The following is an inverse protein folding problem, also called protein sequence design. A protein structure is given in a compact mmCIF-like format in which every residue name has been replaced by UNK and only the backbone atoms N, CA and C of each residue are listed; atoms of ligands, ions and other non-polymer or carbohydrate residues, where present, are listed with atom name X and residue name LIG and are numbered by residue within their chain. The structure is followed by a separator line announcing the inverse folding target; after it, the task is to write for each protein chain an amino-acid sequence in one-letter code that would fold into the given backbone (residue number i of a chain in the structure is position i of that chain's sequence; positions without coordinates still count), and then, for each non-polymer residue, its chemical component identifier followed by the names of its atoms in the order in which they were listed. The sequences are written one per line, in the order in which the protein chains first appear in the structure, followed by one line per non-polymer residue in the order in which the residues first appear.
data_IF_383804404039
#
_entry.id   IF_383804404039
#
_cell.length_a   1.000
_cell.length_b   1.000
_cell.length_c   1.000
_cell.angle_alpha   90.00
_cell.angle_beta   90.00
_cell.angle_gamma   90.00
#
_symmetry.space_group_name_H-M   'P 1'
#
loop_
_entity.id
_entity.type
_entity.pdbx_description
1 polymer ?
#
# COMPACT_ATOMS: atom_id res chain seq x y z
N UNK A 1 -35.04 8.64 26.09
CA UNK A 1 -34.41 7.47 25.61
C UNK A 1 -33.27 8.01 24.91
N UNK A 2 -32.24 7.63 25.75
CA UNK A 2 -30.48 7.78 25.09
C UNK A 2 -30.38 6.21 24.74
N UNK A 3 -30.09 5.94 23.46
CA UNK A 3 -29.35 4.85 22.53
C UNK A 3 -28.63 4.49 22.22
N UNK A 4 -27.59 4.06 22.75
CA UNK A 4 -26.02 3.09 21.80
C UNK A 4 -25.39 4.04 20.83
N UNK A 5 -24.49 4.93 20.35
CA UNK A 5 -23.46 4.45 19.87
C UNK A 5 -22.20 5.40 19.95
N UNK A 6 -21.53 5.15 21.41
CA UNK A 6 -20.36 5.86 21.99
C UNK A 6 -19.37 5.14 22.43
N UNK A 7 -19.31 3.66 22.14
CA UNK A 7 -18.47 2.60 23.25
C UNK A 7 -17.49 1.83 22.87
N UNK A 8 -17.04 1.92 21.66
CA UNK A 8 -16.50 0.81 21.24
C UNK A 8 -14.81 1.58 20.69
N UNK A 9 -14.90 2.92 20.15
CA UNK A 9 -13.56 3.47 19.62
C UNK A 9 -12.68 4.06 20.24
N UNK A 10 -12.78 4.44 21.78
CA UNK A 10 -12.27 4.54 22.01
C UNK A 10 -11.10 3.64 22.52
N UNK A 11 -11.03 2.00 23.66
CA UNK A 11 -9.95 1.68 24.24
C UNK A 11 -9.19 0.65 23.04
N UNK A 12 -9.40 0.29 21.84
CA UNK A 12 -8.56 -0.18 21.32
C UNK A 12 -7.95 1.12 20.91
N UNK A 13 -8.47 2.15 20.41
CA UNK A 13 -7.24 3.14 20.08
C UNK A 13 -6.00 3.57 21.17
N UNK A 14 -6.64 3.56 21.98
CA UNK A 14 -5.88 3.93 23.42
C UNK A 14 -4.71 2.63 23.48
N UNK A 15 -4.98 1.40 23.43
CA UNK A 15 -4.45 0.33 23.73
C UNK A 15 -3.20 0.25 22.19
N UNK A 16 -3.74 0.85 21.03
CA UNK A 16 -3.01 1.07 19.72
C UNK A 16 -2.17 2.26 20.30
N UNK A 17 -2.28 3.24 20.66
CA UNK A 17 -1.51 4.27 21.01
C UNK A 17 -0.80 3.74 21.95
N UNK A 18 -0.70 3.25 22.79
CA UNK A 18 0.21 2.75 23.90
C UNK A 18 1.44 2.05 23.16
N UNK A 19 0.83 0.79 22.22
CA UNK A 19 1.60 -0.27 21.15
C UNK A 19 2.58 0.67 20.49
N UNK A 20 1.90 1.70 20.00
CA UNK A 20 2.47 2.89 19.10
C UNK A 20 3.72 3.30 19.50
N UNK A 21 3.46 3.68 20.90
CA UNK A 21 4.70 4.54 21.69
C UNK A 21 6.34 3.77 21.41
N UNK A 22 6.50 2.46 21.99
CA UNK A 22 7.30 1.49 22.05
C UNK A 22 7.71 0.82 20.32
N UNK A 23 7.12 1.55 19.27
CA UNK A 23 7.35 1.27 18.10
C UNK A 23 8.39 2.51 17.55
N UNK A 24 9.43 2.39 16.36
CA UNK A 24 10.33 3.05 16.03
C UNK A 24 9.52 4.35 15.45
N UNK A 25 9.80 5.35 15.49
CA UNK A 25 8.80 6.68 15.33
C UNK A 25 8.84 6.41 13.67
N UNK A 26 9.93 5.96 12.64
CA UNK A 26 9.85 6.43 11.24
C UNK A 26 8.76 4.96 10.70
N UNK A 27 8.94 3.97 11.92
CA UNK A 27 8.37 2.49 11.22
C UNK A 27 6.54 3.46 11.00
N UNK A 28 6.35 4.18 12.24
CA UNK A 28 4.61 4.50 12.53
C UNK A 28 4.55 5.48 11.47
N UNK A 29 5.18 6.66 11.70
CA UNK A 29 5.48 7.32 10.16
C UNK A 29 4.90 6.67 8.60
N UNK A 30 5.85 5.64 8.41
CA UNK A 30 5.28 4.39 7.22
C UNK A 30 4.54 4.17 7.05
N UNK A 31 3.72 4.00 8.01
CA UNK A 31 2.07 3.43 8.26
C UNK A 31 1.44 4.60 8.14
N UNK A 32 1.31 5.51 8.45
CA UNK A 32 0.80 6.78 8.36
C UNK A 32 0.51 6.83 6.96
N UNK A 33 1.84 7.33 6.50
CA UNK A 33 2.00 7.36 4.99
C UNK A 33 1.40 6.47 3.69
N UNK A 34 1.63 5.20 4.22
CA UNK A 34 0.65 4.19 2.99
C UNK A 34 -0.96 4.51 4.02
N UNK A 35 -1.47 4.72 4.92
CA UNK A 35 -2.78 4.77 4.80
C UNK A 35 -3.59 5.93 4.31
N UNK A 36 -2.39 7.34 4.80
CA UNK A 36 -2.72 8.90 4.28
C UNK A 36 -2.56 8.79 2.16
N UNK A 37 -2.36 7.50 1.91
CA UNK A 37 -1.62 7.64 0.38
C UNK A 37 -3.08 7.03 -0.09
N UNK A 38 -3.83 5.75 0.73
CA UNK A 38 -4.71 4.69 0.33
C UNK A 38 -6.25 4.90 1.20
N UNK A 39 -6.31 5.84 1.66
CA UNK A 39 -7.25 5.74 2.58
C UNK A 39 -7.64 7.30 1.99
N UNK A 40 -9.09 6.60 1.03
CA UNK A 40 -9.31 7.65 -0.35
C UNK A 40 -10.50 8.65 0.17
N UNK A 41 -11.56 8.27 1.12
CA UNK A 41 -12.70 8.61 1.81
C UNK A 41 -12.47 9.34 3.22
N UNK A 42 -11.17 8.93 3.64
CA UNK A 42 -10.87 9.60 5.33
C UNK A 42 -11.63 8.81 6.26
N UNK A 43 -11.58 7.88 6.07
CA UNK A 43 -12.82 7.24 7.44
C UNK A 43 -11.54 6.06 8.69
N UNK A 44 -10.07 6.50 7.48
CA UNK A 44 -9.39 6.06 8.81
C UNK A 44 -8.87 4.52 8.70
N UNK A 45 -9.28 4.05 7.10
CA UNK A 45 -8.69 2.81 6.46
C UNK A 45 -8.73 2.50 5.37
N UNK A 46 -7.76 1.68 4.68
CA UNK A 46 -8.11 1.45 3.40
C UNK A 46 -8.79 0.18 3.05
N UNK A 47 -10.19 0.53 2.94
CA UNK A 47 -11.38 -0.23 2.22
C UNK A 47 -11.30 -1.09 0.75
N UNK A 48 -12.01 -2.01 1.14
CA UNK A 48 -11.79 -2.45 -0.82
C UNK A 48 -12.34 -1.56 -1.80
N UNK A 49 -13.35 -0.29 -1.43
CA UNK A 49 -13.84 0.59 -2.29
C UNK A 49 -13.05 2.04 -2.13
N UNK A 50 -11.63 2.02 -1.64
CA UNK A 50 -10.71 2.90 -1.87
C UNK A 50 -10.15 2.39 -2.71
N UNK A 51 -9.26 0.66 -2.97
CA UNK A 51 -9.09 0.37 -4.05
C UNK A 51 -9.17 0.41 -5.10
N UNK A 52 -10.85 -0.02 -5.12
CA UNK A 52 -11.91 0.15 -6.52
C UNK A 52 -11.66 1.60 -6.98
N UNK A 53 -11.44 2.60 -6.07
CA UNK A 53 -11.01 4.20 -6.43
C UNK A 53 -10.57 4.01 -7.08
N UNK A 54 -9.33 3.73 -6.38
CA UNK A 54 -7.53 3.61 -7.16
C UNK A 54 -7.46 3.36 -8.75
N UNK A 55 -8.46 2.36 -8.93
CA UNK A 55 -8.67 1.32 -10.41
C UNK A 55 -9.35 2.31 -11.27
N UNK A 56 -10.48 2.82 -10.60
CA UNK A 56 -11.08 4.45 -11.72
C UNK A 56 -10.34 5.28 -12.20
N UNK A 57 -9.56 5.43 -10.68
CA UNK A 57 -8.44 7.01 -10.93
C UNK A 57 -7.81 6.64 -11.94
N UNK A 58 -7.21 5.60 -12.09
CA UNK A 58 -5.90 4.80 -13.04
C UNK A 58 -6.82 4.96 -14.88
N UNK A 59 -7.47 3.85 -14.93
CA UNK A 59 -8.47 3.69 -15.92
C UNK A 59 -8.67 5.33 -16.26
N UNK A 60 -9.46 5.84 -15.49
CA UNK A 60 -9.43 7.61 -16.33
C UNK A 60 -7.96 8.18 -16.71
N UNK A 61 -7.16 7.96 -15.84
CA UNK A 61 -6.27 9.19 -16.06
C UNK A 61 -5.13 7.84 -17.39
N UNK A 62 -4.91 6.65 -17.50
CA UNK A 62 -4.80 6.09 -18.74
C UNK A 62 -5.51 6.11 -19.92
N UNK A 63 -6.68 7.09 -19.94
CA UNK A 63 -7.53 7.25 -21.06
C UNK A 63 -8.00 5.54 -21.28
N UNK A 64 -7.89 4.33 -20.13
CA UNK A 64 -7.82 3.02 -20.96
C UNK A 64 -9.86 2.56 -21.50
N UNK A 65 -10.14 1.94 -22.36
CA UNK A 65 -11.30 1.52 -22.18
C UNK A 65 -11.15 0.01 -23.16
N UNK A 66 -12.83 -0.56 -23.38
CA UNK A 66 -12.81 -1.85 -23.57
C UNK A 66 -12.31 -2.96 -22.34
N UNK A 67 -11.60 -3.75 -23.03
CA UNK A 67 -10.79 -4.64 -22.32
C UNK A 67 -9.46 -4.29 -21.36
N UNK A 68 -9.05 -3.34 -21.70
CA UNK A 68 -7.63 -3.02 -21.13
C UNK A 68 -8.23 -2.31 -20.03
N UNK A 69 -9.70 -1.85 -19.89
CA UNK A 69 -10.34 -1.01 -18.80
C UNK A 69 -10.86 -2.11 -18.28
N UNK A 70 -11.24 -3.25 -18.38
CA UNK A 70 -11.93 -4.45 -17.72
C UNK A 70 -10.68 -5.18 -16.88
N UNK A 71 -9.56 -5.30 -17.80
CA UNK A 71 -8.44 -5.90 -16.98
C UNK A 71 -7.91 -5.26 -15.62
N UNK A 72 -7.61 -3.67 -16.08
CA UNK A 72 -7.41 -2.98 -14.74
C UNK A 72 -8.55 -3.15 -13.41
N UNK A 73 -9.49 -2.78 -13.22
CA UNK A 73 -10.82 -3.21 -12.68
C UNK A 73 -10.86 -4.64 -12.12
N UNK A 74 -10.57 -5.67 -12.86
CA UNK A 74 -10.52 -7.05 -12.48
C UNK A 74 -8.95 -7.28 -11.29
N UNK A 75 -8.20 -7.13 -12.10
CA UNK A 75 -7.10 -7.05 -11.22
C UNK A 75 -6.78 -6.44 -10.26
N UNK A 76 -7.34 -5.31 -9.70
CA UNK A 76 -7.62 -4.34 -8.31
C UNK A 76 -8.93 -5.20 -7.55
N UNK A 77 -9.72 -5.63 -8.19
CA UNK A 77 -10.51 -6.20 -7.39
C UNK A 77 -10.24 -7.55 -7.11
N UNK A 78 -9.31 -8.37 -7.52
CA UNK A 78 -8.80 -9.74 -6.80
C UNK A 78 -7.49 -9.30 -5.62
N UNK A 79 -6.76 -8.22 -6.11
CA UNK A 79 -6.17 -7.76 -5.11
C UNK A 79 -7.10 -7.42 -3.60
N UNK A 80 -8.04 -6.45 -3.87
CA UNK A 80 -8.40 -6.38 -2.78
C UNK A 80 -9.40 -8.00 -2.26
N UNK A 81 -9.99 -8.51 -2.91
CA UNK A 81 -10.67 -9.81 -2.43
C UNK A 81 -9.35 -10.86 -1.73
N UNK A 82 -8.47 -10.61 -2.14
CA UNK A 82 -7.24 -11.91 -1.98
C UNK A 82 -6.57 -11.39 -0.82
N UNK A 83 -6.92 -10.17 -0.37
CA UNK A 83 -6.76 -9.61 1.38
C UNK A 83 -7.29 -9.53 2.23
N UNK A 84 -8.67 -10.08 2.11
CA UNK A 84 -9.93 -10.42 2.75
C UNK A 84 -9.30 -11.09 4.05
N UNK A 85 -9.45 -10.84 4.99
CA UNK A 85 -8.80 -11.61 6.31
C UNK A 85 -10.46 -11.74 7.13
N UNK A 86 -10.78 -12.47 6.99
CA UNK A 86 -12.30 -12.89 8.03
C UNK A 86 -13.49 -11.44 7.91
N UNK A 87 -14.35 -11.21 7.09
CA UNK A 87 -15.98 -10.48 7.33
C UNK A 87 -15.59 -8.97 7.33
N UNK A 88 -14.23 -8.28 7.11
CA UNK A 88 -14.18 -7.10 7.26
C UNK A 88 -12.94 -6.66 6.12
N UNK A 89 -13.69 -5.91 5.13
CA UNK A 89 -13.39 -4.96 4.27
C UNK A 89 -12.07 -3.77 4.45
N UNK A 90 -11.09 -4.44 5.51
CA UNK A 90 -9.73 -3.49 5.74
C UNK A 90 -8.79 -3.66 5.91
N UNK A 91 -8.41 -3.61 5.01
CA UNK A 91 -6.45 -4.06 4.35
C UNK A 91 -5.45 -3.40 5.29
N UNK A 92 -5.66 -2.41 5.65
CA UNK A 92 -4.70 -1.41 6.28
C UNK A 92 -4.86 -1.78 7.88
N UNK A 93 -5.88 -2.04 8.28
CA UNK A 93 -5.44 -2.54 9.57
C UNK A 93 -5.37 -3.72 9.93
N UNK A 94 -6.14 -4.93 8.98
CA UNK A 94 -4.88 -6.06 9.16
C UNK A 94 -3.41 -6.03 8.87
N UNK A 95 -3.17 -4.97 7.98
CA UNK A 95 -1.60 -4.63 7.80
C UNK A 95 -1.13 -4.05 9.03
N UNK A 96 -1.47 -3.66 9.77
CA UNK A 96 -1.18 -2.83 11.10
C UNK A 96 -1.08 -4.26 11.79
N UNK A 97 -2.25 -4.90 11.71
CA UNK A 97 -2.14 -6.10 12.96
C UNK A 97 -0.74 -7.18 12.79
N UNK A 98 -0.50 -7.57 11.45
CA UNK A 98 0.48 -8.00 10.94
C UNK A 98 1.94 -7.52 11.51
N UNK A 99 1.81 -6.45 11.50
CA UNK A 99 3.32 -5.86 11.70
C UNK A 99 3.22 -5.66 12.97
N UNK A 100 2.53 -5.13 13.45
CA UNK A 100 2.71 -5.29 15.25
C UNK A 100 3.16 -7.06 15.49
N UNK A 101 2.80 -7.58 14.86
CA UNK A 101 3.53 -9.41 15.09
C UNK A 101 4.80 -9.10 15.05
N UNK A 102 5.39 -8.52 13.61
CA UNK A 102 6.61 -8.50 13.49
C UNK A 102 7.53 -8.15 14.84
N UNK A 103 6.79 -7.09 16.01
CA UNK A 103 7.41 -6.57 16.75
C UNK A 103 6.89 -7.12 18.00
N UNK A 104 6.18 -7.78 17.95
CA UNK A 104 5.95 -9.23 19.44
C UNK A 104 6.76 -10.27 19.44
N UNK A 105 7.60 -10.43 18.65
CA UNK A 105 9.09 -11.60 18.61
C UNK A 105 8.09 -12.53 17.87
N UNK A 106 7.05 -12.77 16.90
CA UNK A 106 6.69 -13.79 16.37
C UNK A 106 7.67 -13.94 14.92
N UNK A 107 7.53 -15.10 14.91
CA UNK A 107 8.94 -15.49 13.46
C UNK A 107 8.75 -14.45 12.32
N UNK A 108 9.85 -14.29 12.32
CA UNK A 108 9.73 -12.57 11.37
C UNK A 108 9.95 -13.65 9.52
N UNK A 109 10.52 -14.59 9.74
CA UNK A 109 10.18 -15.54 8.42
C UNK A 109 8.53 -15.39 7.60
N UNK A 110 7.88 -15.84 8.77
CA UNK A 110 6.30 -15.82 8.48
C UNK A 110 5.86 -14.09 8.03
N UNK A 111 5.93 -13.70 8.40
CA UNK A 111 5.41 -12.19 8.44
C UNK A 111 6.24 -11.61 6.95
N UNK A 112 6.97 -11.79 6.97
CA UNK A 112 7.72 -11.48 5.55
C UNK A 112 7.72 -12.25 4.42
N UNK A 113 6.74 -13.63 4.74
CA UNK A 113 6.24 -14.32 3.37
C UNK A 113 5.22 -13.91 3.29
N UNK A 114 3.85 -12.97 4.20
CA UNK A 114 3.06 -12.64 3.95
C UNK A 114 2.85 -11.34 3.22
N UNK A 115 3.86 -10.37 3.48
CA UNK A 115 4.42 -9.45 3.20
C UNK A 115 4.64 -9.51 1.80
N UNK A 116 5.64 -10.67 1.48
CA UNK A 116 5.72 -10.74 -0.23
C UNK A 116 5.10 -10.93 -1.02
N UNK A 117 3.81 -12.07 -0.05
CA UNK A 117 2.47 -12.24 -0.83
C UNK A 117 1.76 -11.05 -1.14
N UNK A 118 1.42 -10.02 -0.36
CA UNK A 118 0.90 -9.02 -0.65
C UNK A 118 1.65 -8.13 -2.01
N UNK A 119 2.63 -8.00 -1.79
CA UNK A 119 3.25 -7.16 -2.61
C UNK A 119 3.27 -7.55 -4.25
N UNK A 120 3.26 -9.25 -4.03
CA UNK A 120 3.80 -9.89 -5.42
C UNK A 120 1.94 -9.30 -6.04
N UNK A 121 0.65 -9.50 -5.11
CA UNK A 121 -0.41 -9.38 -5.91
C UNK A 121 -0.86 -7.87 -6.10
N UNK A 122 -0.15 -6.99 -5.54
CA UNK A 122 0.15 -5.48 -6.02
C UNK A 122 0.65 -5.06 -7.36
N UNK A 123 1.59 -5.92 -7.57
CA UNK A 123 2.20 -5.76 -8.87
C UNK A 123 1.25 -6.17 -9.70
N UNK A 124 0.94 -7.45 -9.35
CA UNK A 124 -0.46 -8.07 -10.19
C UNK A 124 -1.16 -6.97 -10.69
N UNK A 125 -1.43 -6.26 -10.00
CA UNK A 125 -2.73 -5.22 -10.04
C UNK A 125 -2.25 -4.27 -11.09
N UNK A 126 -0.66 -3.73 -10.71
CA UNK A 126 -0.11 -2.86 -11.29
C UNK A 126 0.02 -3.06 -13.12
N UNK A 127 0.33 -4.68 -12.80
CA UNK A 127 0.95 -4.68 -14.71
C UNK A 127 -0.23 -4.71 -15.38
N UNK A 128 -0.76 -3.60 -15.50
CA UNK A 128 -2.49 -3.13 -16.66
C UNK A 128 -2.13 -4.28 -17.98
N UNK A 129 -1.18 -4.42 -18.36
CA UNK A 129 -1.28 -5.05 -20.03
C UNK A 129 -1.06 -6.71 -19.40
N UNK A 130 -0.32 -6.64 -18.31
CA UNK A 130 -0.01 -8.26 -17.94
C UNK A 130 0.97 -9.12 -18.85
N UNK A 131 1.92 -8.05 -19.19
CA UNK A 131 3.54 -8.67 -19.57
C UNK A 131 4.56 -9.19 -18.58
N UNK A 132 4.03 -8.87 -17.35
CA UNK A 132 4.89 -9.44 -16.24
C UNK A 132 6.20 -8.11 -16.04
N UNK A 133 5.86 -7.56 -16.72
CA UNK A 133 6.48 -6.09 -15.76
C UNK A 133 5.54 -4.85 -15.76
N UNK A 134 6.37 -3.88 -14.79
CA UNK A 134 5.35 -2.73 -14.73
C UNK A 134 6.37 -1.14 -15.42
N UNK A 135 5.64 -0.83 -16.60
CA UNK A 135 6.19 0.13 -16.91
C UNK A 135 6.13 1.79 -16.25
N UNK A 136 6.95 2.49 -16.74
CA UNK A 136 7.24 4.27 -15.94
C UNK A 136 5.92 4.46 -16.37
N UNK A 137 4.78 4.37 -17.67
CA UNK A 137 3.74 4.85 -17.62
C UNK A 137 2.49 4.01 -16.57
N UNK A 138 2.76 2.59 -16.32
CA UNK A 138 1.59 2.36 -15.78
C UNK A 138 2.00 2.18 -13.92
N UNK A 139 3.10 2.72 -14.08
CA UNK A 139 3.72 3.49 -12.33
C UNK A 139 3.34 4.35 -12.38
N UNK A 140 2.92 5.47 -13.04
CA UNK A 140 2.99 6.82 -13.36
C UNK A 140 1.37 7.12 -12.69
N UNK A 141 0.67 6.10 -13.43
CA UNK A 141 -0.99 6.17 -13.30
C UNK A 141 -1.42 5.99 -12.07
N UNK A 142 -0.43 5.07 -11.38
CA UNK A 142 -0.86 4.30 -9.75
C UNK A 142 -0.23 5.73 -8.94
N UNK A 143 0.91 6.67 -8.79
CA UNK A 143 1.42 7.33 -8.36
C UNK A 143 0.03 8.74 -8.47
N UNK A 144 -0.58 8.71 -9.56
CA UNK A 144 -1.38 9.58 -9.70
C UNK A 144 -2.64 9.63 -9.29
N UNK A 145 -3.03 7.83 -9.21
CA UNK A 145 -4.29 7.89 -8.74
C UNK A 145 -4.05 7.77 -7.02
N UNK A 146 -2.97 7.86 -6.48
CA UNK A 146 -2.46 7.69 -5.02
C UNK A 146 -3.03 9.29 -4.96
N UNK A 147 -3.06 10.15 -5.58
CA UNK A 147 -2.71 11.69 -5.39
C UNK A 147 -1.20 11.92 -4.86
N UNK A 148 -0.18 11.40 -5.43
CA UNK A 148 1.34 11.65 -5.21
C UNK A 148 1.96 12.50 -6.16
N UNK A 149 2.87 13.09 -5.64
CA UNK A 149 3.80 14.03 -6.23
C UNK A 149 4.66 13.18 -7.66
N UNK A 150 4.27 13.48 -8.96
CA UNK A 150 4.66 12.58 -9.84
C UNK A 150 6.03 12.82 -10.05
N UNK A 151 6.83 14.05 -10.03
CA UNK A 151 8.65 13.95 -9.80
C UNK A 151 9.22 13.31 -8.68
N UNK A 152 8.49 12.58 -7.65
CA UNK A 152 9.15 11.78 -7.11
C UNK A 152 8.80 10.55 -7.23
N UNK A 153 7.67 10.52 -7.99
CA UNK A 153 7.74 8.81 -8.41
C UNK A 153 8.65 8.53 -9.83
N UNK A 154 8.73 9.60 -10.03
CA UNK A 154 9.96 9.55 -11.49
C UNK A 154 11.23 8.85 -10.81
N UNK A 155 11.59 9.58 -9.22
CA UNK A 155 12.84 8.97 -8.75
C UNK A 155 12.58 7.76 -8.02
N UNK A 156 11.39 7.67 -7.64
CA UNK A 156 10.82 6.01 -6.86
C UNK A 156 11.18 4.72 -7.74
N UNK A 157 10.61 5.18 -9.46
CA UNK A 157 10.61 4.31 -10.49
C UNK A 157 12.19 3.81 -10.63
N UNK A 158 13.53 5.28 -10.40
CA UNK A 158 14.53 4.85 -10.84
C UNK A 158 15.31 4.16 -9.55
N UNK A 159 14.80 4.48 -8.25
CA UNK A 159 15.55 3.60 -7.43
C UNK A 159 15.14 2.12 -7.32
N UNK A 160 13.56 1.64 -7.97
CA UNK A 160 13.73 0.47 -8.37
C UNK A 160 14.09 -0.34 -9.33
N UNK A 161 14.33 0.28 -10.32
CA UNK A 161 14.89 -0.22 -11.84
C UNK A 161 16.25 -0.10 -11.42
N UNK A 162 16.88 -1.27 -10.83
CA UNK A 162 18.21 -1.77 -10.54
C UNK A 162 18.85 -2.54 -11.21
N UNK A 163 18.08 -2.84 -12.79
CA UNK A 163 18.98 -3.24 -13.44
C UNK A 163 19.17 -2.51 -14.41
N UNK A 164 17.75 -1.18 -14.97
CA UNK A 164 17.96 -0.03 -15.43
C UNK A 164 18.00 -0.78 -17.26
N UNK A 165 16.92 -1.34 -16.82
CA UNK A 165 15.83 -1.90 -18.35
C UNK A 165 15.05 -0.90 -18.88
N UNK A 166 14.53 0.14 -17.89
CA UNK A 166 13.27 1.14 -17.72
C UNK A 166 11.93 0.12 -17.33
N UNK A 167 12.11 -0.91 -16.71
CA UNK A 167 11.15 -1.52 -16.34
C UNK A 167 10.98 -1.99 -15.27
N UNK A 168 10.25 -2.51 -14.00
CA UNK A 168 10.59 -3.21 -13.03
C UNK A 168 9.55 -4.58 -12.76
N UNK A 169 10.71 -5.39 -12.78
CA UNK A 169 10.00 -6.91 -12.97
C UNK A 169 9.82 -7.14 -10.92
N UNK A 170 8.71 -8.32 -11.21
CA UNK A 170 8.30 -8.64 -9.53
C UNK A 170 9.25 -8.37 -8.96
N UNK A 171 10.21 -8.89 -9.14
CA UNK A 171 11.39 -9.32 -7.36
C UNK A 171 11.58 -7.58 -7.80
N UNK A 172 11.75 -6.88 -8.09
CA UNK A 172 12.04 -5.55 -8.20
C UNK A 172 11.21 -4.33 -7.25
N UNK A 173 10.30 -4.59 -7.31
CA UNK A 173 9.00 -4.09 -6.89
C UNK A 173 8.88 -4.42 -5.43
N UNK A 174 9.13 -6.07 -5.42
CA UNK A 174 9.08 -6.51 -3.84
C UNK A 174 9.96 -6.26 -2.88
N UNK A 175 11.19 -6.50 -3.43
CA UNK A 175 12.43 -5.98 -2.89
C UNK A 175 12.51 -4.63 -2.15
N UNK A 176 12.18 -3.49 -2.99
CA UNK A 176 11.78 -1.98 -2.92
C UNK A 176 10.93 -1.79 -1.83
N UNK A 177 9.84 -2.55 -1.71
CA UNK A 177 8.44 -2.59 -1.32
C UNK A 177 8.79 -2.97 0.34
N UNK A 178 9.68 -4.01 0.22
CA UNK A 178 10.30 -4.89 1.90
C UNK A 178 11.46 -3.93 2.40
N UNK A 179 12.45 -3.36 1.11
CA UNK A 179 13.19 -2.36 1.71
C UNK A 179 12.68 -1.16 2.50
N UNK A 180 11.74 -0.78 2.13
CA UNK A 180 10.48 0.51 2.28
C UNK A 180 9.85 0.05 3.72
N UNK A 181 9.62 -1.12 4.26
CA UNK A 181 8.84 -2.13 5.27
C UNK A 181 10.27 -1.97 6.24
N UNK A 182 11.09 -2.49 6.14
CA UNK A 182 12.22 -2.75 6.95
C UNK A 182 13.02 -1.41 7.01
N UNK A 183 14.24 -0.67 6.59
CA UNK A 183 14.91 0.39 6.57
C UNK A 183 14.22 1.38 7.39
N UNK A 184 15.26 1.79 8.12
CA UNK A 184 14.91 3.46 9.14
C UNK A 184 15.08 4.32 8.33
N UNK A 185 15.85 4.41 7.16
CA UNK A 185 15.96 5.84 6.10
C UNK A 185 14.74 6.79 5.64
N UNK A 186 14.48 7.64 5.87
CA UNK A 186 13.78 9.10 5.53
C UNK A 186 13.64 8.73 4.44
N UNK A 187 12.22 8.58 3.69
CA UNK A 187 11.91 8.81 2.23
C UNK A 187 13.15 10.10 1.43
N UNK A 188 13.68 11.01 2.30
CA UNK A 188 14.46 12.29 1.68
C UNK A 188 15.78 11.65 1.27
N UNK A 189 16.36 10.37 1.35
CA UNK A 189 17.28 9.72 1.18
C UNK A 189 17.40 8.42 -0.17
N UNK A 190 16.28 8.02 -0.08
CA UNK A 190 16.08 6.84 -1.14
C UNK A 190 15.15 6.51 -1.46
N UNK A 191 13.84 6.00 -0.86
CA UNK A 191 12.65 5.03 -0.84
C UNK A 191 11.67 5.80 -0.38
N UNK A 192 10.75 5.94 -1.47
CA UNK A 192 9.27 6.72 -0.72
C UNK A 192 8.74 6.34 -1.90
N UNK A 193 8.30 4.45 -1.28
CA UNK A 193 7.27 3.96 -2.21
C UNK A 193 5.79 4.16 -2.05
N UNK A 194 5.69 5.35 -0.94
CA UNK A 194 4.12 5.41 -0.96
C UNK A 194 4.28 7.32 -0.93
N UNK A 195 5.07 7.93 -1.32
CA UNK A 195 5.15 9.10 -1.02
C UNK A 195 6.22 9.69 0.22
N UNK A 196 6.43 11.20 0.21
CA UNK A 196 6.81 11.65 1.50
C UNK A 196 6.11 11.37 3.12
N UNK A 197 7.07 11.08 3.83
CA UNK A 197 6.82 10.58 4.95
C UNK A 197 5.83 11.54 6.01
N UNK A 198 4.59 11.39 5.85
CA UNK A 198 4.09 12.03 6.82
C UNK A 198 4.01 12.36 8.38
N UNK A 199 3.65 12.72 9.02
CA UNK A 199 3.65 12.82 10.87
C UNK A 199 2.57 12.12 11.29
N UNK A 200 2.54 11.70 12.10
CA UNK A 200 1.34 11.01 12.83
C UNK A 200 1.32 10.94 14.46
#
# INVERSE_FOLDING_TARGET
MKNRMSCVNNSVMDDTKKKIKDLPHIWVRKMATLLSATDLDGDGITSHDDVMTIAQRIVKSANLQGVASDNVRQSFREFADGLKKADEDILTKTWWEHTLQLWSGVDKAEVVKEMQAFYTKLFQALDFNSDGLISISEYMHWWKALGLDPSLGRLQFAYMDTDHDEKISASEFVDAALDYEHNYTDCDTKNCFFGPLVDF
#
